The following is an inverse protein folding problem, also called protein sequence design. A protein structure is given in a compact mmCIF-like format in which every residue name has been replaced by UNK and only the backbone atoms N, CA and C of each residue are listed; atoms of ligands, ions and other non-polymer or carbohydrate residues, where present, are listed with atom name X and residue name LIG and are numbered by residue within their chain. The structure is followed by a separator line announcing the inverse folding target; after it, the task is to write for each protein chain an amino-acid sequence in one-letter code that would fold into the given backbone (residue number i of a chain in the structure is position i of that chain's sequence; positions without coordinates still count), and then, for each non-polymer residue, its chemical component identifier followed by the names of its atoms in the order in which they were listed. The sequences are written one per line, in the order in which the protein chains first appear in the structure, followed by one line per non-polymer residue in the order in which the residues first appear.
data_IF_574670381326
#
_entry.id   IF_574670381326
#
_cell.length_a   1.000
_cell.length_b   1.000
_cell.length_c   1.000
_cell.angle_alpha   90.00
_cell.angle_beta   90.00
_cell.angle_gamma   90.00
#
_symmetry.space_group_name_H-M   'P 1'
#
loop_
_entity.id
_entity.type
_entity.pdbx_description
1 polymer ?
#
# COMPACT_ATOMS: atom_id res chain seq x y z
N UNK A 1 40.90 -9.69 -8.44
CA UNK A 1 39.48 -9.41 -9.14
C UNK A 1 39.11 -8.00 -9.02
N UNK A 2 38.86 -7.65 -10.37
CA UNK A 2 38.41 -5.74 -10.52
C UNK A 2 36.97 -6.13 -10.09
N UNK A 3 36.33 -5.60 -8.95
CA UNK A 3 34.69 -5.42 -8.72
C UNK A 3 34.25 -4.05 -9.36
N UNK A 4 33.35 -3.99 -9.89
CA UNK A 4 32.54 -3.24 -10.45
C UNK A 4 31.21 -2.76 -9.49
N UNK A 5 31.33 -1.31 -8.68
CA UNK A 5 29.87 -1.16 -8.11
C UNK A 5 29.19 -0.08 -8.59
N UNK A 6 28.10 -0.90 -9.12
CA UNK A 6 27.09 -0.35 -9.31
C UNK A 6 25.84 0.02 -8.43
N UNK A 7 25.21 1.35 -8.68
CA UNK A 7 23.94 1.80 -8.02
C UNK A 7 23.06 0.86 -7.66
N UNK A 8 22.35 0.88 -6.67
CA UNK A 8 20.96 -0.28 -6.50
C UNK A 8 19.96 -0.10 -7.24
N UNK A 9 19.11 -0.82 -7.82
CA UNK A 9 18.17 -0.39 -8.26
C UNK A 9 16.84 -0.47 -7.16
N UNK A 10 16.17 0.67 -7.06
CA UNK A 10 14.99 1.30 -6.62
C UNK A 10 13.72 0.31 -7.25
N UNK A 11 12.59 -0.66 -6.80
CA UNK A 11 11.22 -1.09 -7.34
C UNK A 11 10.01 0.70 -6.37
N UNK A 12 9.60 1.59 -7.49
CA UNK A 12 9.24 2.49 -7.71
C UNK A 12 7.64 1.90 -7.35
N UNK A 13 6.99 0.82 -7.19
CA UNK A 13 5.91 0.13 -7.27
C UNK A 13 5.34 -0.71 -6.87
N UNK A 14 4.78 -0.86 -5.83
CA UNK A 14 5.05 -1.92 -5.32
C UNK A 14 3.27 -2.31 -4.43
N UNK A 15 2.79 -3.30 -4.26
CA UNK A 15 1.77 -3.83 -3.46
C UNK A 15 1.62 -4.78 -2.88
N UNK A 16 2.29 -5.22 -1.47
CA UNK A 16 2.52 -6.32 -1.45
C UNK A 16 1.69 -6.89 -0.77
N UNK A 17 0.94 -7.15 -0.52
CA UNK A 17 -0.07 -8.03 -0.31
C UNK A 17 -0.98 -8.77 -1.63
N UNK A 18 -0.38 -8.16 -2.70
CA UNK A 18 -0.66 -8.84 -4.14
C UNK A 18 0.22 -10.02 -4.61
N UNK A 19 1.15 -10.19 -3.59
CA UNK A 19 2.10 -10.86 -4.38
C UNK A 19 1.47 -12.17 -3.49
N UNK A 20 0.84 -12.43 -2.54
CA UNK A 20 -0.01 -13.81 -2.41
C UNK A 20 -1.35 -14.11 -3.09
N UNK A 21 -1.35 -13.68 -4.31
CA UNK A 21 -2.09 -14.08 -5.38
C UNK A 21 -1.08 -14.79 -7.11
N UNK A 22 -0.08 -14.36 -6.53
CA UNK A 22 0.92 -14.94 -7.02
C UNK A 22 0.68 -15.88 -8.31
N UNK A 23 0.66 -16.48 -9.42
CA UNK A 23 0.40 -17.64 -9.83
C UNK A 23 -1.14 -18.53 -10.39
N UNK A 24 -2.16 -17.43 -9.34
CA UNK A 24 -3.51 -17.68 -9.41
C UNK A 24 -4.16 -16.35 -10.30
N UNK A 25 -3.78 -15.17 -10.36
CA UNK A 25 -4.45 -14.55 -11.46
C UNK A 25 -3.51 -13.91 -12.88
N UNK A 26 -2.81 -14.69 -13.22
CA UNK A 26 -1.54 -14.10 -14.35
C UNK A 26 -1.68 -14.91 -15.49
N UNK A 27 -2.72 -15.88 -15.40
CA UNK A 27 -3.39 -16.49 -16.84
C UNK A 27 -4.77 -16.46 -16.81
N UNK A 28 -4.99 -15.93 -18.34
CA UNK A 28 -6.60 -15.96 -18.49
C UNK A 28 -7.27 -17.56 -18.71
N UNK A 29 -7.66 -17.49 -17.34
CA UNK A 29 -9.13 -18.96 -17.49
C UNK A 29 -10.29 -18.82 -18.43
N UNK A 30 -10.84 -17.79 -18.73
CA UNK A 30 -11.36 -17.35 -19.60
C UNK A 30 -10.78 -16.23 -20.61
N UNK A 31 -11.45 -16.52 -22.01
CA UNK A 31 -11.02 -15.27 -22.99
C UNK A 31 -11.94 -14.07 -22.33
N UNK A 32 -12.80 -14.05 -22.13
CA UNK A 32 -13.91 -13.12 -20.91
C UNK A 32 -13.15 -12.33 -20.01
N UNK A 33 -11.97 -12.70 -19.83
CA UNK A 33 -11.26 -12.35 -18.43
C UNK A 33 -10.27 -10.97 -18.67
N UNK A 34 -10.90 -10.20 -17.52
CA UNK A 34 -10.16 -8.52 -17.75
C UNK A 34 -9.52 -7.91 -16.56
N UNK A 35 -9.15 -6.71 -16.17
CA UNK A 35 -9.00 -6.14 -14.91
C UNK A 35 -9.91 -6.20 -13.98
N UNK A 36 -11.24 -6.52 -14.53
CA UNK A 36 -12.74 -6.59 -13.48
C UNK A 36 -12.99 -7.97 -12.84
N UNK A 37 -12.51 -8.59 -13.63
CA UNK A 37 -12.65 -10.14 -13.09
C UNK A 37 -11.40 -10.95 -12.08
N UNK A 38 -9.92 -9.92 -12.53
CA UNK A 38 -8.79 -9.41 -11.48
C UNK A 38 -8.89 -9.25 -10.39
N UNK A 39 -9.92 -8.09 -10.79
CA UNK A 39 -10.08 -7.02 -9.15
C UNK A 39 -11.11 -8.19 -8.14
N UNK A 40 -11.57 -8.94 -8.46
CA UNK A 40 -12.78 -10.00 -7.72
C UNK A 40 -11.73 -10.43 -6.99
N UNK A 41 -10.80 -11.37 -7.87
CA UNK A 41 -9.61 -12.18 -6.79
C UNK A 41 -9.19 -11.52 -5.99
N UNK A 42 -8.59 -9.81 -6.63
CA UNK A 42 -7.93 -9.14 -5.59
C UNK A 42 -8.60 -8.80 -4.24
N UNK A 43 -9.59 -8.49 -4.71
CA UNK A 43 -10.98 -8.27 -3.44
C UNK A 43 -11.04 -9.69 -2.36
N UNK A 44 -10.87 -10.69 -2.61
CA UNK A 44 -11.04 -11.79 -1.85
C UNK A 44 -10.26 -12.56 -1.10
N UNK A 45 -8.52 -11.70 -1.47
CA UNK A 45 -7.48 -12.02 -1.08
C UNK A 45 -7.78 -10.94 0.20
N UNK A 46 -7.85 -9.61 -0.53
CA UNK A 46 -7.94 -8.54 0.28
C UNK A 46 -8.11 -8.55 1.74
N UNK A 47 -10.04 -9.09 1.66
CA UNK A 47 -11.03 -9.41 2.51
C UNK A 47 -10.40 -10.27 3.69
N UNK A 48 -9.32 -11.45 3.29
CA UNK A 48 -8.90 -12.02 4.21
C UNK A 48 -7.53 -11.95 4.72
N UNK A 49 -6.54 -11.09 4.74
CA UNK A 49 -5.56 -10.93 4.55
C UNK A 49 -5.63 -10.15 6.27
N UNK A 50 -4.97 -10.72 7.36
CA UNK A 50 -4.93 -9.97 8.62
C UNK A 50 -3.53 -9.17 8.88
N UNK A 51 -2.40 -8.70 9.58
CA UNK A 51 -1.33 -7.99 10.47
C UNK A 51 -0.54 -9.10 9.89
N UNK A 52 -0.32 -10.31 10.49
CA UNK A 52 0.70 -11.17 10.79
C UNK A 52 0.34 -12.28 9.41
N UNK A 53 -0.20 -11.98 7.94
CA UNK A 53 -0.34 -12.69 7.14
C UNK A 53 0.06 -11.46 6.20
N UNK A 54 -0.10 -10.11 6.08
CA UNK A 54 0.75 -8.99 5.83
C UNK A 54 2.22 -9.09 5.71
N UNK A 55 2.63 -8.50 7.35
CA UNK A 55 3.78 -9.36 7.43
C UNK A 55 4.38 -10.83 6.73
N UNK A 56 4.08 -11.67 6.54
CA UNK A 56 4.76 -12.96 6.27
C UNK A 56 4.90 -12.80 4.61
N UNK A 57 3.26 -11.88 3.96
CA UNK A 57 3.47 -11.91 2.47
C UNK A 57 4.63 -10.87 1.88
N UNK A 58 4.98 -9.72 2.76
CA UNK A 58 5.58 -8.12 2.81
C UNK A 58 7.10 -9.04 3.05
N UNK A 59 7.38 -9.88 3.94
CA UNK A 59 8.89 -10.39 4.27
C UNK A 59 8.91 -10.71 3.61
N UNK A 60 8.45 -12.10 2.50
CA UNK A 60 8.75 -12.89 1.53
C UNK A 60 8.94 -12.22 0.16
N UNK A 61 8.39 -10.89 -0.07
CA UNK A 61 8.00 -10.32 -1.22
C UNK A 61 9.60 -9.22 -1.10
N UNK A 62 10.01 -8.91 0.23
CA UNK A 62 11.43 -7.74 0.36
C UNK A 62 12.57 -8.95 0.09
N UNK A 63 12.44 -9.96 0.55
CA UNK A 63 13.60 -10.87 0.32
C UNK A 63 13.52 -11.50 -1.07
N UNK A 64 13.13 -11.74 -1.84
CA UNK A 64 12.56 -11.86 -3.48
C UNK A 64 13.05 -10.73 -4.18
N UNK A 65 12.51 -9.32 -3.94
CA UNK A 65 13.17 -8.32 -4.26
C UNK A 65 15.08 -7.92 -4.25
N UNK A 66 15.28 -7.91 -2.55
CA UNK A 66 16.71 -8.01 -2.40
C UNK A 66 17.49 -9.30 -2.97
N UNK A 67 16.74 -10.39 -3.11
CA UNK A 67 18.07 -11.27 -4.40
C UNK A 67 17.74 -10.91 -5.21
N UNK A 68 16.59 -10.21 -6.29
CA UNK A 68 17.05 -9.50 -7.55
C UNK A 68 17.70 -8.33 -7.54
N UNK A 69 18.27 -8.00 -6.76
CA UNK A 69 19.17 -6.94 -6.77
C UNK A 69 18.45 -5.60 -6.34
N UNK A 70 17.14 -5.60 -5.80
CA UNK A 70 16.61 -4.36 -4.89
C UNK A 70 17.09 -4.22 -3.83
N UNK A 71 17.43 -2.90 -3.79
CA UNK A 71 17.55 -2.52 -2.50
C UNK A 71 16.52 -1.38 -1.61
N UNK A 72 15.55 -0.72 -2.50
CA UNK A 72 14.64 0.08 -2.34
C UNK A 72 13.52 -0.17 -2.85
N UNK A 73 12.28 -0.13 -1.86
CA UNK A 73 10.74 0.01 -2.46
C UNK A 73 9.90 0.96 -2.05
N UNK A 74 9.34 1.16 -2.90
CA UNK A 74 7.87 2.12 -2.94
C UNK A 74 6.38 1.22 -2.65
N UNK A 75 5.78 1.22 -1.74
CA UNK A 75 4.88 0.61 -1.26
C UNK A 75 3.67 1.43 -1.18
N UNK A 76 2.68 1.60 -2.36
CA UNK A 76 1.83 1.37 -2.36
C UNK A 76 0.45 1.14 -1.44
N UNK A 77 0.31 1.09 -0.21
CA UNK A 77 -0.30 0.99 0.68
C UNK A 77 -1.77 1.43 1.09
N UNK A 78 -2.74 0.83 0.78
CA UNK A 78 -4.08 0.51 0.41
C UNK A 78 -4.97 -0.08 1.85
N UNK A 79 -3.97 -1.41 2.40
CA UNK A 79 -4.74 -2.15 3.12
C UNK A 79 -5.00 -1.67 4.31
N UNK A 80 -5.99 -1.22 5.23
CA UNK A 80 -5.65 -0.48 6.00
C UNK A 80 -6.19 -1.11 7.88
N UNK A 81 -7.83 -1.57 7.62
CA UNK A 81 -8.62 -1.66 8.25
C UNK A 81 -9.11 -3.04 8.26
N UNK A 82 -9.21 -3.67 9.38
CA UNK A 82 -9.96 -5.07 9.50
C UNK A 82 -11.19 -5.60 8.69
N UNK A 83 -11.24 -6.74 8.02
CA UNK A 83 -11.77 -7.50 6.57
C UNK A 83 -13.34 -6.73 6.74
N UNK A 84 -13.62 -6.93 7.94
CA UNK A 84 -15.31 -5.91 7.89
C UNK A 84 -15.06 -4.55 7.94
N UNK A 85 -14.07 -3.86 7.57
CA UNK A 85 -13.58 -2.58 7.37
C UNK A 85 -13.74 -1.58 8.36
N UNK A 86 -13.81 -1.79 9.55
CA UNK A 86 -13.69 -1.44 10.81
C UNK A 86 -12.22 -1.22 10.86
N UNK A 87 -11.45 0.33 11.68
CA UNK A 87 -10.32 0.19 11.72
C UNK A 87 -9.69 -0.59 13.70
N UNK A 88 -8.86 -0.63 13.60
CA UNK A 88 -8.01 -1.56 14.12
C UNK A 88 -7.81 -0.64 15.33
N UNK A 89 -7.54 -0.54 16.90
CA UNK A 89 -7.31 0.04 17.93
C UNK A 89 -6.32 0.49 17.77
N UNK A 90 -4.78 0.34 17.14
CA UNK A 90 -4.07 1.40 16.32
C UNK A 90 -4.37 1.27 14.76
N UNK A 91 -4.78 2.40 14.06
CA UNK A 91 -4.97 2.39 13.05
C UNK A 91 -3.41 2.57 11.97
N UNK A 92 -2.27 2.40 12.24
CA UNK A 92 -1.34 1.65 11.94
C UNK A 92 -1.25 0.35 11.61
N UNK A 93 -1.57 -0.35 12.01
CA UNK A 93 -1.24 -1.72 12.91
C UNK A 93 -1.09 -2.51 11.23
N UNK A 94 -1.87 -2.05 10.13
CA UNK A 94 -1.28 -2.61 9.18
C UNK A 94 -0.04 -1.82 8.24
N UNK A 95 0.21 -1.04 8.54
CA UNK A 95 1.23 -0.28 7.98
C UNK A 95 2.55 -0.50 8.50
N UNK A 96 2.75 -1.08 10.02
CA UNK A 96 3.53 -1.39 11.48
C UNK A 96 3.74 -3.01 10.33
N UNK A 97 2.70 -3.67 10.35
CA UNK A 97 3.55 -5.55 9.36
C UNK A 97 4.56 -5.30 8.13
N UNK A 98 3.69 -3.88 7.11
CA UNK A 98 4.68 -3.52 6.38
C UNK A 98 6.25 -3.01 6.67
N UNK A 99 6.11 -1.92 7.56
CA UNK A 99 7.23 -2.03 8.17
C UNK A 99 8.33 -2.75 8.93
N UNK A 100 7.82 -3.30 9.83
CA UNK A 100 8.42 -4.52 10.08
C UNK A 100 8.69 -5.69 9.16
N UNK A 101 8.02 -5.77 7.78
CA UNK A 101 8.45 -7.07 6.77
C UNK A 101 10.18 -6.13 5.92
N UNK A 102 9.59 -5.12 6.16
CA UNK A 102 11.33 -4.53 5.55
C UNK A 102 12.41 -4.09 6.23
N UNK A 103 11.90 -3.73 7.63
CA UNK A 103 13.40 -3.78 8.71
C UNK A 103 14.12 -4.94 8.92
N UNK A 104 12.84 -5.98 9.15
CA UNK A 104 13.61 -7.54 8.93
C UNK A 104 13.87 -7.86 8.11
N UNK A 105 13.74 -7.36 6.70
CA UNK A 105 14.12 -7.92 5.24
C UNK A 105 15.58 -7.45 5.21
N UNK A 106 15.87 -6.02 5.64
CA UNK A 106 16.88 -5.32 5.43
C UNK A 106 16.78 -4.04 3.97
N UNK A 107 15.64 -4.21 3.37
CA UNK A 107 15.20 -3.15 2.42
C UNK A 107 14.83 -1.58 2.61
N UNK A 108 15.05 -1.09 2.23
CA UNK A 108 15.22 0.69 2.30
C UNK A 108 13.35 0.73 1.66
N UNK A 109 12.40 1.25 2.33
CA UNK A 109 10.66 1.52 2.53
C UNK A 109 10.73 2.89 2.32
N UNK A 110 10.12 3.33 0.93
CA UNK A 110 9.26 4.43 1.03
C UNK A 110 7.70 3.94 0.93
N UNK A 111 7.22 4.03 2.24
CA UNK A 111 5.96 3.68 2.84
C UNK A 111 4.57 4.83 2.15
N UNK A 112 3.60 4.48 1.16
CA UNK A 112 3.08 5.36 0.76
C UNK A 112 1.34 4.99 1.40
N UNK A 113 1.42 5.22 2.71
CA UNK A 113 -0.59 5.03 2.95
C UNK A 113 -1.65 5.58 1.71
N UNK A 114 -2.15 5.02 1.37
CA UNK A 114 -3.03 5.44 0.20
C UNK A 114 -4.54 6.02 0.61
N UNK A 115 -5.14 7.31 0.13
CA UNK A 115 -6.24 7.69 0.67
C UNK A 115 -7.45 7.09 -0.70
N UNK A 116 -8.23 6.80 -0.04
CA UNK A 116 -9.04 6.15 -0.68
C UNK A 116 -10.68 6.36 -0.17
N UNK A 117 -11.62 7.16 -0.49
CA UNK A 117 -12.72 7.51 0.16
C UNK A 117 -13.91 7.16 -0.82
N UNK A 118 -14.01 7.32 -2.23
CA UNK A 118 -15.39 6.56 -2.76
C UNK A 118 -15.58 5.87 -3.43
N UNK A 119 -16.56 4.57 -4.18
CA UNK A 119 -16.18 3.54 -4.63
C UNK A 119 -16.56 4.00 -6.15
N UNK A 120 -16.34 5.24 -7.04
CA UNK A 120 -16.80 5.17 -8.39
C UNK A 120 -16.80 6.73 -8.50
N UNK A 121 -16.24 7.33 -9.41
CA UNK A 121 -16.70 8.65 -10.26
C UNK A 121 -17.87 9.56 -10.01
N UNK A 122 -18.92 8.63 -9.49
CA UNK A 122 -20.10 9.22 -8.96
C UNK A 122 -20.21 9.90 -7.58
N UNK A 123 -19.12 9.28 -6.86
CA UNK A 123 -18.72 9.84 -5.46
C UNK A 123 -19.81 8.47 -4.77
N UNK A 124 -20.05 7.49 -5.34
CA UNK A 124 -20.87 6.49 -4.41
C UNK A 124 -19.66 5.66 -3.24
N UNK A 125 -20.93 5.47 -2.43
CA UNK A 125 -20.08 4.67 -1.20
C UNK A 125 -19.29 4.02 -1.14
N UNK A 126 -18.54 3.13 -0.31
CA UNK A 126 -17.61 1.91 -1.00
C UNK A 126 -18.69 0.98 -0.09
N UNK A 127 -17.94 0.29 -1.17
CA UNK A 127 -18.84 -1.39 -1.19
C UNK A 127 -17.88 -2.32 -0.17
N UNK A 128 -18.19 -3.33 0.45
CA UNK A 128 -17.92 -4.50 1.42
C UNK A 128 -16.76 -4.58 1.06
N UNK A 129 -15.78 -4.75 0.03
CA UNK A 129 -14.79 -4.97 -0.48
C UNK A 129 -13.70 -3.96 -0.60
N UNK A 130 -14.06 -2.80 -0.39
CA UNK A 130 -13.59 -1.77 -0.44
C UNK A 130 -13.13 -0.71 0.90
N UNK A 131 -14.32 -1.53 1.89
CA UNK A 131 -14.32 -0.53 3.31
C UNK A 131 -12.97 -0.46 3.72
N UNK A 132 -12.31 -1.63 3.59
CA UNK A 132 -10.81 -1.43 4.58
C UNK A 132 -9.94 -1.14 4.07
N UNK A 133 -10.09 -0.20 2.36
CA UNK A 133 -9.40 0.65 2.17
C UNK A 133 -9.66 2.19 2.94
N UNK A 134 -10.44 2.41 3.14
CA UNK A 134 -11.20 4.09 3.13
C UNK A 134 -10.77 4.95 4.36
N UNK A 135 -10.55 5.77 4.31
CA UNK A 135 -10.04 6.99 5.12
C UNK A 135 -11.12 8.02 4.94
N UNK A 136 -11.90 8.20 6.13
CA UNK A 136 -11.99 10.07 5.57
C UNK A 136 -10.24 10.78 5.47
N UNK A 137 -10.52 12.40 5.24
CA UNK A 137 -9.14 13.38 5.10
C UNK A 137 -8.60 13.06 6.58
N UNK A 138 -9.46 13.39 7.74
CA UNK A 138 -8.65 13.92 8.96
C UNK A 138 -8.27 12.43 9.57
N UNK A 139 -8.63 11.41 9.15
CA UNK A 139 -8.08 9.97 10.02
C UNK A 139 -6.91 9.46 8.90
N UNK A 140 -6.89 10.01 7.81
CA UNK A 140 -5.90 9.40 7.01
C UNK A 140 -4.58 10.31 7.05
N UNK A 141 -4.92 11.70 7.57
CA UNK A 141 -3.66 12.95 7.45
C UNK A 141 -3.28 12.49 9.34
N UNK A 142 -4.00 12.24 10.05
CA UNK A 142 -3.75 11.48 11.71
C UNK A 142 -2.88 9.86 11.40
N UNK A 143 -3.05 9.12 10.29
CA UNK A 143 -2.31 8.16 10.10
C UNK A 143 -1.07 8.33 10.17
N UNK A 144 -1.09 9.54 8.39
CA UNK A 144 0.57 9.93 8.01
C UNK A 144 1.49 10.62 9.47
N UNK A 145 0.34 11.67 10.20
CA UNK A 145 1.54 12.15 11.48
C UNK A 145 1.98 10.98 12.29
N UNK A 146 1.12 9.71 12.59
CA UNK A 146 1.21 8.60 13.35
C UNK A 146 2.44 7.62 12.72
N UNK A 147 2.65 7.49 11.37
CA UNK A 147 3.94 7.15 10.63
C UNK A 147 5.08 7.81 10.41
N UNK A 148 5.27 9.19 10.21
CA UNK A 148 6.14 10.01 10.05
C UNK A 148 7.23 10.06 11.31
N UNK A 149 6.27 9.73 12.55
CA UNK A 149 7.45 9.82 13.66
C UNK A 149 8.53 8.81 13.82
N UNK A 150 8.21 7.45 12.91
CA UNK A 150 9.28 6.27 12.95
C UNK A 150 9.97 6.47 11.66
N UNK A 151 10.09 7.57 10.73
CA UNK A 151 11.01 7.86 9.91
C UNK A 151 12.39 7.67 10.18
N UNK A 152 13.30 7.15 9.41
CA UNK A 152 14.73 6.67 9.84
C UNK A 152 15.43 6.88 8.50
N UNK A 153 16.60 6.34 7.90
CA UNK A 153 17.69 6.52 7.06
C UNK A 153 16.72 5.62 6.17
N UNK A 154 16.55 4.45 6.63
CA UNK A 154 15.56 3.14 5.55
C UNK A 154 14.22 2.87 5.48
N UNK A 155 13.74 4.41 6.40
CA UNK A 155 12.15 4.76 5.88
C UNK A 155 11.76 5.68 5.95
N UNK A 156 11.14 5.95 4.83
CA UNK A 156 10.20 7.40 4.75
C UNK A 156 8.59 7.23 4.38
N UNK A 157 7.90 8.35 4.81
CA UNK A 157 6.79 8.22 4.89
C UNK A 157 6.40 9.23 3.91
N UNK A 158 5.71 8.87 2.16
CA UNK A 158 5.32 9.41 1.68
C UNK A 158 3.26 9.56 1.95
N UNK A 159 2.61 9.99 0.87
CA UNK A 159 1.30 10.09 0.49
C UNK A 159 1.29 9.63 -0.99
N UNK A 160 -0.04 9.11 -0.76
CA UNK A 160 -0.85 8.52 -2.23
C UNK A 160 -2.14 8.96 -2.32
N UNK A 161 -2.76 8.98 -3.62
CA UNK A 161 -4.15 8.92 -3.55
C UNK A 161 -4.15 7.99 -4.49
N UNK A 162 -5.34 6.83 -4.02
CA UNK A 162 -5.56 6.24 -4.89
C UNK A 162 -5.40 5.94 -6.71
N UNK A 163 -7.00 7.10 -7.06
CA UNK A 163 -6.45 7.19 -8.52
C UNK A 163 -8.21 8.09 -8.27
N UNK A 164 -8.26 9.26 -9.11
CA UNK A 164 -9.54 10.05 -9.24
C UNK A 164 -11.23 9.80 -9.52
N UNK A 165 -11.36 8.28 -9.36
CA UNK A 165 -11.96 7.64 -8.97
C UNK A 165 -12.62 7.25 -7.57
N UNK A 166 -11.63 7.16 -6.91
CA UNK A 166 -11.64 6.97 -5.41
C UNK A 166 -11.37 8.39 -4.71
N UNK A 167 -11.23 9.29 -4.81
CA UNK A 167 -10.22 10.52 -4.18
C UNK A 167 -11.38 11.92 -4.94
N UNK A 168 -12.38 12.76 -4.32
CA UNK A 168 -13.33 13.27 -5.18
C UNK A 168 -12.26 14.72 -5.17
N UNK A 169 -12.84 15.68 -5.98
CA UNK A 169 -11.67 16.98 -6.57
C UNK A 169 -11.64 17.72 -5.23
N UNK A 170 -12.84 17.59 -4.22
CA UNK A 170 -13.51 18.52 -3.16
C UNK A 170 -12.18 18.18 -2.11
N UNK A 171 -12.09 17.00 -1.65
CA UNK A 171 -10.84 16.06 -0.92
C UNK A 171 -9.27 16.45 -1.46
N UNK A 172 -9.37 16.63 -2.95
CA UNK A 172 -8.06 17.36 -3.23
C UNK A 172 -7.30 18.71 -2.83
N UNK A 173 -8.68 19.42 -2.93
CA UNK A 173 -8.45 20.82 -2.33
C UNK A 173 -8.43 21.07 -1.40
N UNK A 174 -8.93 20.34 -0.28
CA UNK A 174 -8.78 20.18 1.12
C UNK A 174 -7.29 19.94 1.44
N UNK A 175 -6.81 18.94 1.08
CA UNK A 175 -5.47 18.25 1.75
C UNK A 175 -4.39 18.67 1.20
N UNK A 176 -3.79 19.19 -0.58
CA UNK A 176 -3.18 19.99 -0.87
C UNK A 176 -2.60 20.82 0.17
N UNK A 177 -3.40 22.11 0.60
CA UNK A 177 -2.74 23.09 1.70
C UNK A 177 -3.06 22.44 2.53
N UNK A 178 -2.93 21.18 3.24
CA UNK A 178 -2.52 20.34 4.38
C UNK A 178 -1.36 19.58 4.30
N UNK A 179 -0.83 19.27 3.25
CA UNK A 179 0.63 18.52 2.65
C UNK A 179 1.47 19.66 2.47
N UNK A 180 0.80 21.24 2.09
CA UNK A 180 1.73 21.88 1.62
C UNK A 180 2.82 22.13 2.84
N UNK A 181 4.45 22.63 2.20
CA UNK A 181 5.47 22.59 3.29
C UNK A 181 6.39 21.54 4.09
N UNK A 182 5.21 20.72 3.90
CA UNK A 182 6.00 19.23 4.65
C UNK A 182 6.98 18.33 3.11
N UNK A 183 7.99 17.85 3.87
CA UNK A 183 9.18 17.50 3.00
C UNK A 183 8.43 15.79 3.01
N UNK A 184 7.73 15.69 1.43
CA UNK A 184 7.63 14.51 1.15
C UNK A 184 8.33 13.51 -0.38
N UNK A 185 9.06 12.27 0.13
CA UNK A 185 9.26 11.93 -0.89
C UNK A 185 9.23 11.76 -1.95
#
# INVERSE_FOLDING_TARGET
MDAFILPAIANTHSHAFQRAMAGLTERRGNPADSFWTWREVMYRFAARINPEQLYAIAAQLYGEMLEAGYTQVCEFHYLHHRPDGRPYDDPSEMAQSIIRAAEDAGIGLTLLPVLYQTGGFDSRALHDGQKRFGHSTDDYLRLIEILKKQESHLLKIGVALHSLRAVPEQTLKSLLPALAGQELP
#
